data_IF_595847464395
#
_entry.id   IF_595847464395
#
_cell.length_a   1.000
_cell.length_b   1.000
_cell.length_c   1.000
_cell.angle_alpha   90.00
_cell.angle_beta   90.00
_cell.angle_gamma   90.00
#
_symmetry.space_group_name_H-M   'P 1'
#
loop_
_entity.id
_entity.type
_entity.pdbx_description
1 polymer ?
#
# COMPACT_ATOMS: atom_id res chain seq x y z
N UNK A 1 -24.57 7.34 7.57
CA UNK A 1 -23.46 6.90 6.97
C UNK A 1 -24.71 5.51 5.89
N UNK A 2 -24.60 4.92 4.87
CA UNK A 2 -25.47 3.44 4.70
C UNK A 2 -24.53 2.60 5.06
N UNK A 3 -25.40 1.80 5.50
CA UNK A 3 -25.38 -0.06 5.72
C UNK A 3 -23.91 -0.40 5.46
N UNK A 4 -24.22 -0.46 4.03
CA UNK A 4 -23.16 -1.12 3.48
C UNK A 4 -21.50 -0.68 3.48
N UNK A 5 -21.32 0.61 3.24
CA UNK A 5 -19.98 1.62 3.81
C UNK A 5 -19.65 1.00 4.84
N UNK A 6 -20.35 1.08 6.15
CA UNK A 6 -20.13 0.31 7.28
C UNK A 6 -20.29 -1.14 7.05
N UNK A 7 -20.47 -1.87 6.71
CA UNK A 7 -19.85 -3.45 6.45
C UNK A 7 -18.81 -3.78 5.56
N UNK A 8 -18.48 -2.85 4.77
CA UNK A 8 -17.47 -2.68 3.83
C UNK A 8 -15.97 -2.26 4.69
N UNK A 9 -16.46 -1.19 5.82
CA UNK A 9 -15.17 -0.31 6.34
C UNK A 9 -14.78 -1.71 7.68
N UNK A 10 -16.01 -2.20 8.33
CA UNK A 10 -15.43 -3.77 9.27
C UNK A 10 -14.98 -4.55 8.38
N UNK A 11 -15.28 -4.73 7.18
CA UNK A 11 -14.15 -5.98 6.94
C UNK A 11 -12.74 -5.52 6.59
N UNK A 12 -12.57 -4.38 5.92
CA UNK A 12 -11.45 -4.07 6.14
C UNK A 12 -10.25 -3.47 7.47
N UNK A 13 -10.77 -3.55 8.34
CA UNK A 13 -10.56 -3.28 9.65
C UNK A 13 -10.26 -4.72 10.22
N UNK A 14 -11.09 -5.50 9.67
CA UNK A 14 -10.74 -7.18 10.05
C UNK A 14 -9.35 -7.46 9.82
N UNK A 15 -9.69 -7.01 8.42
CA UNK A 15 -8.87 -7.49 7.24
C UNK A 15 -7.43 -6.91 7.40
N UNK A 16 -6.92 -5.32 7.97
CA UNK A 16 -5.92 -4.98 8.61
C UNK A 16 -5.64 -5.30 10.01
N UNK A 17 -6.34 -5.92 10.74
CA UNK A 17 -6.41 -6.06 12.00
C UNK A 17 -5.50 -7.85 11.70
N UNK A 18 -6.05 -8.55 10.72
CA UNK A 18 -5.30 -9.74 10.69
C UNK A 18 -4.00 -9.62 9.93
N UNK A 19 -3.99 -8.54 8.76
CA UNK A 19 -2.65 -8.15 8.56
C UNK A 19 -1.54 -8.02 9.50
N UNK A 20 -2.13 -6.87 10.54
CA UNK A 20 -1.13 -6.73 11.63
C UNK A 20 -0.68 -8.39 12.43
N UNK A 21 -1.41 -8.78 12.76
CA UNK A 21 -1.19 -10.51 13.66
C UNK A 21 -0.09 -11.02 12.21
N UNK A 22 -0.63 -11.16 11.69
CA UNK A 22 0.36 -12.06 10.55
C UNK A 22 1.92 -11.36 10.71
N UNK A 23 1.81 -9.81 10.11
CA UNK A 23 2.82 -9.28 10.44
C UNK A 23 4.15 -9.87 11.96
N UNK A 24 3.03 -9.56 12.68
CA UNK A 24 3.68 -9.50 13.94
C UNK A 24 3.74 -11.26 14.23
N UNK A 25 3.34 -12.26 14.28
CA UNK A 25 3.91 -13.57 14.24
C UNK A 25 5.10 -13.89 13.16
N UNK A 26 5.22 -13.07 11.98
CA UNK A 26 6.38 -13.08 11.24
C UNK A 26 7.46 -12.21 12.03
N UNK A 27 7.35 -11.35 12.42
CA UNK A 27 8.06 -10.58 13.60
C UNK A 27 9.24 -12.11 14.52
N UNK A 28 7.99 -12.58 15.34
CA UNK A 28 8.44 -13.69 16.39
C UNK A 28 9.28 -14.43 15.76
N UNK A 29 9.51 -15.01 14.23
CA UNK A 29 10.38 -15.62 13.17
C UNK A 29 11.04 -15.13 12.47
N UNK A 30 11.37 -14.04 12.74
CA UNK A 30 12.39 -12.80 11.72
C UNK A 30 13.68 -13.40 11.40
N UNK A 31 14.14 -14.67 12.14
CA UNK A 31 15.43 -15.31 11.82
C UNK A 31 15.07 -16.05 10.65
N UNK A 32 14.06 -16.69 10.47
CA UNK A 32 13.55 -17.74 8.73
C UNK A 32 13.73 -16.98 7.70
N UNK A 33 13.83 -17.84 6.93
CA UNK A 33 14.08 -17.40 5.32
C UNK A 33 12.43 -16.57 4.62
N UNK A 34 12.86 -15.46 4.52
CA UNK A 34 11.66 -14.98 3.81
C UNK A 34 10.65 -13.86 4.99
N UNK A 35 11.28 -14.53 6.14
CA UNK A 35 10.36 -13.93 7.11
C UNK A 35 10.24 -12.12 7.42
N UNK A 36 10.98 -11.52 7.19
CA UNK A 36 11.25 -10.14 7.31
C UNK A 36 10.77 -9.41 6.42
N UNK A 37 10.70 -9.90 5.15
CA UNK A 37 10.07 -9.57 3.98
C UNK A 37 8.57 -9.58 3.88
N UNK A 38 8.23 -10.85 4.12
CA UNK A 38 6.67 -11.30 4.48
C UNK A 38 5.62 -10.35 5.42
N UNK A 39 6.70 -9.96 6.76
CA UNK A 39 6.42 -9.12 7.59
C UNK A 39 6.18 -7.46 7.12
N UNK A 40 7.01 -7.16 6.30
CA UNK A 40 6.62 -5.79 5.50
C UNK A 40 5.44 -5.86 5.10
N UNK A 41 5.42 -6.62 3.75
CA UNK A 41 4.33 -7.42 3.02
C UNK A 41 3.09 -7.05 3.46
N UNK A 42 2.79 -8.02 4.99
CA UNK A 42 1.20 -7.63 6.15
C UNK A 42 1.47 -6.74 6.31
N UNK A 43 2.56 -5.91 7.04
CA UNK A 43 2.17 -4.64 7.39
C UNK A 43 2.06 -3.31 6.47
N UNK A 44 2.42 -3.65 5.15
CA UNK A 44 2.13 -3.03 3.88
C UNK A 44 0.31 -3.33 4.16
N UNK A 45 0.20 -4.35 3.48
CA UNK A 45 -1.43 -4.57 3.12
C UNK A 45 -2.38 -4.51 4.39
N UNK A 46 -1.51 -4.34 5.42
CA UNK A 46 -2.80 -3.90 6.90
C UNK A 46 -2.98 -2.56 6.92
N UNK A 47 -1.53 -1.43 6.70
CA UNK A 47 -1.96 -0.19 6.21
C UNK A 47 -2.88 0.13 5.52
N UNK A 48 -2.62 -0.20 4.23
CA UNK A 48 -3.41 -0.28 3.00
C UNK A 48 -4.81 -0.19 3.62
N UNK A 49 -5.11 -1.60 4.06
CA UNK A 49 -7.00 -1.86 4.10
C UNK A 49 -6.85 -0.93 5.53
N UNK A 50 -6.07 -0.54 6.02
CA UNK A 50 -6.44 0.63 7.12
C UNK A 50 -6.79 2.28 7.09
N UNK A 51 -6.12 2.57 6.28
CA UNK A 51 -5.97 3.83 5.46
C UNK A 51 -7.38 3.64 4.39
N UNK A 52 -7.49 2.78 3.53
CA UNK A 52 -8.46 3.02 2.51
C UNK A 52 -10.29 3.05 3.42
N UNK A 53 -10.17 2.02 4.67
CA UNK A 53 -11.01 1.82 5.62
C UNK A 53 -11.34 3.38 6.11
N UNK A 54 -10.24 3.88 6.93
CA UNK A 54 -10.41 5.66 7.28
C UNK A 54 -11.04 6.79 6.47
N UNK A 55 -10.31 6.56 5.03
CA UNK A 55 -10.68 7.29 3.68
C UNK A 55 -12.35 6.95 3.11
N UNK A 56 -12.57 5.82 3.46
CA UNK A 56 -14.19 5.46 3.10
C UNK A 56 -15.54 6.08 4.42
N UNK A 57 -14.75 6.55 5.63
CA UNK A 57 -15.33 6.80 7.07
C UNK A 57 -15.15 7.95 6.92
N UNK A 58 -14.42 8.94 6.22
CA UNK A 58 -14.35 10.13 6.55
C UNK A 58 -15.29 11.04 5.30
N UNK A 59 -15.42 12.46 5.87
CA UNK A 59 -16.82 12.90 5.76
C UNK A 59 -16.66 13.86 4.64
N UNK A 60 -15.14 14.15 4.88
CA UNK A 60 -14.38 15.09 4.31
C UNK A 60 -13.28 15.10 3.19
N UNK A 61 -13.00 15.94 1.97
CA UNK A 61 -12.09 15.64 0.55
C UNK A 61 -11.16 15.78 1.73
N UNK A 62 -10.58 16.73 2.55
CA UNK A 62 -9.09 16.68 3.35
C UNK A 62 -9.29 15.50 3.88
N UNK A 63 -9.82 14.91 4.96
CA UNK A 63 -9.63 13.94 5.85
C UNK A 63 -9.36 12.96 4.43
N UNK A 64 -9.95 12.22 3.57
CA UNK A 64 -10.19 11.20 2.91
C UNK A 64 -8.97 11.17 1.90
N UNK A 65 -8.06 12.23 2.10
CA UNK A 65 -6.76 12.99 1.12
C UNK A 65 -6.05 12.17 2.36
N UNK A 66 -5.68 12.87 3.41
CA UNK A 66 -4.72 12.70 4.26
C UNK A 66 -4.76 10.86 4.56
N UNK A 67 -5.78 10.30 4.75
CA UNK A 67 -6.01 8.78 4.86
C UNK A 67 -5.71 8.39 3.09
N UNK A 68 -5.85 8.62 2.30
CA UNK A 68 -5.65 8.40 1.14
C UNK A 68 -3.55 8.17 1.18
N UNK A 69 -3.43 9.19 1.30
CA UNK A 69 -1.62 9.26 1.64
C UNK A 69 -0.83 8.61 2.44
N UNK A 70 -1.52 8.19 3.39
CA UNK A 70 -1.28 6.89 4.95
C UNK A 70 -1.36 5.89 3.59
N UNK A 71 -2.48 5.44 2.69
CA UNK A 71 -2.68 4.52 2.22
C UNK A 71 -1.18 4.03 0.68
N UNK A 72 -0.62 5.19 0.11
CA UNK A 72 0.31 5.04 -0.23
C UNK A 72 1.46 4.16 -0.05
N UNK A 73 1.79 4.45 1.62
CA UNK A 73 2.77 3.66 2.06
C UNK A 73 2.23 2.45 1.62
N UNK A 74 1.43 1.67 2.03
CA UNK A 74 1.07 0.11 1.74
C UNK A 74 1.05 0.02 0.24
N UNK A 75 0.57 0.64 -0.56
CA UNK A 75 0.38 0.63 -1.94
C UNK A 75 2.03 0.34 -2.56
N UNK A 76 3.45 1.46 -2.06
CA UNK A 76 3.95 1.28 -2.70
C UNK A 76 5.59 -0.13 -2.12
N UNK A 77 4.72 -0.45 -1.01
CA UNK A 77 5.57 -1.06 -0.45
C UNK A 77 5.23 -3.10 -0.60
N UNK A 78 4.06 -3.35 -1.21
CA UNK A 78 3.72 -4.36 -1.56
C UNK A 78 4.09 -4.89 -2.36
N UNK A 79 4.22 -3.97 -3.85
CA UNK A 79 5.37 -5.07 -4.82
C UNK A 79 6.66 -5.76 -4.87
N UNK A 80 7.57 -4.65 -4.15
CA UNK A 80 9.08 -4.83 -3.89
C UNK A 80 9.49 -6.28 -2.59
N UNK A 81 8.11 -5.82 -1.61
CA UNK A 81 7.72 -7.49 -0.52
C UNK A 81 8.10 -8.05 -1.29
N UNK A 82 6.76 -8.35 -1.88
CA UNK A 82 6.22 -9.69 -2.28
C UNK A 82 7.43 -10.62 -3.27
N UNK A 83 7.95 -9.56 -4.43
CA UNK A 83 9.25 -10.12 -4.92
C UNK A 83 10.17 -10.82 -4.43
N UNK A 84 10.97 -9.74 -2.83
CA UNK A 84 11.74 -10.39 -2.03
C UNK A 84 11.30 -11.56 -1.50
N UNK A 85 10.14 -11.42 -0.99
CA UNK A 85 9.81 -12.26 -0.24
C UNK A 85 10.04 -14.02 -1.50
N UNK A 86 9.24 -13.89 -1.77
CA UNK A 86 9.27 -14.97 -3.27
C UNK A 86 10.57 -15.58 -4.25
N UNK A 87 11.42 -14.67 -4.08
CA UNK A 87 12.53 -15.24 -4.10
C UNK A 87 13.43 -15.73 -3.52
N UNK A 88 13.78 -15.01 -1.96
CA UNK A 88 13.89 -16.17 -0.63
C UNK A 88 13.59 -17.18 -0.04
N UNK A 89 11.63 -17.35 -0.74
CA UNK A 89 11.27 -18.86 -0.36
C UNK A 89 11.38 -19.95 -1.32
N UNK A 90 11.50 -19.02 -3.09
CA UNK A 90 11.72 -20.60 -3.99
C UNK A 90 13.37 -20.92 -4.09
N UNK A 91 13.79 -20.73 -2.87
CA UNK A 91 15.69 -21.61 -2.95
C UNK A 91 16.25 -20.37 -3.70
N UNK A 92 16.22 -19.81 -4.53
CA UNK A 92 16.80 -18.98 -5.47
C UNK A 92 17.66 -17.06 -4.42
N UNK A 93 17.26 -17.68 -2.88
CA UNK A 93 17.72 -16.73 -1.94
C UNK A 93 19.31 -16.83 -1.75
N UNK A 94 19.93 -17.89 -2.37
CA UNK A 94 21.75 -18.21 -2.54
C UNK A 94 22.28 -17.26 -3.66
N UNK A 95 21.35 -17.13 -4.78
CA UNK A 95 21.51 -16.84 -5.94
C UNK A 95 21.56 -14.92 -5.81
N UNK A 96 20.73 -14.28 -5.22
CA UNK A 96 20.71 -13.02 -4.91
C UNK A 96 21.77 -12.31 -3.96
N UNK A 97 22.44 -11.10 -4.67
CA UNK A 97 23.30 -10.35 -3.57
C UNK A 97 22.20 -9.75 -2.41
N UNK A 98 22.49 -10.00 -1.00
CA UNK A 98 21.86 -9.36 -0.12
C UNK A 98 21.39 -7.95 -0.23
N UNK A 99 22.29 -7.01 -0.96
CA UNK A 99 21.91 -5.78 -1.17
C UNK A 99 21.43 -5.45 -2.22
N UNK A 100 20.82 -6.25 -3.01
CA UNK A 100 19.48 -5.96 -4.52
C UNK A 100 18.47 -6.15 -3.47
N UNK A 101 18.44 -6.53 -2.52
CA UNK A 101 17.11 -6.40 -1.54
C UNK A 101 16.46 -5.04 -1.49
N UNK A 102 17.44 -4.12 -0.67
CA UNK A 102 16.76 -2.69 -0.70
C UNK A 102 16.93 -1.65 -1.80
N UNK A 103 17.61 -2.15 -2.83
CA UNK A 103 17.47 -1.80 -4.34
C UNK A 103 15.87 -1.80 -4.64
N UNK A 104 15.17 -2.52 -4.29
CA UNK A 104 13.91 -3.11 -5.04
C UNK A 104 12.97 -2.10 -4.20
N UNK A 105 13.41 -1.31 -3.02
CA UNK A 105 12.59 -0.40 -1.87
C UNK A 105 12.85 1.16 -2.59
N UNK A 106 13.30 1.52 -3.55
CA UNK A 106 13.94 2.70 -4.02
C UNK A 106 12.87 3.36 -4.49
N UNK A 107 12.35 2.77 -5.23
CA UNK A 107 10.88 3.45 -6.16
C UNK A 107 9.81 3.28 -5.38
N UNK A 108 9.73 2.74 -4.28
CA UNK A 108 8.67 2.73 -3.16
C UNK A 108 8.99 4.37 -2.23
N UNK A 109 9.84 4.63 -1.84
CA UNK A 109 10.66 5.77 -1.04
C UNK A 109 10.51 7.27 -2.52
N UNK A 110 10.40 6.91 -3.16
CA UNK A 110 10.70 8.09 -4.65
C UNK A 110 9.18 8.20 -4.82
N UNK A 111 8.07 7.36 -4.49
CA UNK A 111 6.74 7.46 -4.80
C UNK A 111 6.38 8.12 -3.85
N UNK A 112 6.56 7.37 -2.21
CA UNK A 112 5.88 8.14 -0.94
C UNK A 112 6.44 9.38 -0.85
N UNK A 113 7.45 9.91 -1.51
CA UNK A 113 8.05 11.10 -1.34
C UNK A 113 7.26 12.15 -2.77
N UNK A 114 7.15 11.56 -3.54
CA UNK A 114 6.23 12.16 -4.87
C UNK A 114 5.10 12.35 -4.56
N UNK A 115 4.19 11.35 -3.51
CA UNK A 115 2.62 11.42 -3.31
C UNK A 115 2.65 12.91 -2.24
N UNK A 116 3.72 13.27 -0.82
CA UNK A 116 3.46 14.18 -0.56
C UNK A 116 3.76 15.20 -0.96
N UNK A 117 4.48 15.28 -1.77
CA UNK A 117 5.33 16.64 -2.54
C UNK A 117 4.16 17.07 -3.37
N UNK A 118 3.21 15.96 -3.86
CA UNK A 118 2.27 16.29 -5.31
C UNK A 118 1.57 17.36 -5.57
N UNK A 119 1.28 18.19 -4.71
CA UNK A 119 1.03 19.73 -4.32
C UNK A 119 1.58 20.40 -5.86
N UNK A 120 3.19 20.25 -5.43
CA UNK A 120 3.73 21.26 -6.04
C UNK A 120 3.79 20.75 -7.79
N UNK A 121 3.43 20.00 -7.97
CA UNK A 121 3.90 19.21 -9.28
C UNK A 121 3.04 18.59 -10.14
N UNK A 122 2.29 17.68 -9.34
CA UNK A 122 1.01 17.26 -10.01
C UNK A 122 1.60 15.64 -10.97
N UNK A 123 2.73 15.49 -10.21
CA UNK A 123 2.95 14.15 -11.32
C UNK A 123 2.10 12.63 -11.03
N UNK A 124 1.63 12.75 -9.89
CA UNK A 124 1.12 11.38 -9.26
C UNK A 124 -0.81 12.38 -9.97
N UNK A 125 -1.21 13.22 -8.91
CA UNK A 125 -2.47 13.43 -9.31
C UNK A 125 -2.56 15.26 -9.49
N UNK A 126 -4.08 14.94 -10.56
CA UNK A 126 -3.37 16.46 -10.67
C UNK A 126 -4.95 16.86 -10.07
N UNK A 127 -6.14 16.28 -9.72
CA UNK A 127 -7.01 16.61 -9.11
C UNK A 127 -7.85 15.47 -8.34
N UNK A 128 -8.53 15.86 -7.00
CA UNK A 128 -9.25 14.51 -6.65
C UNK A 128 -11.49 15.49 -6.53
N UNK A 129 -11.43 14.71 -6.57
CA UNK A 129 -13.45 14.34 -6.28
C UNK A 129 -13.87 13.53 -5.55
N UNK A 130 -15.42 13.48 -5.13
CA UNK A 130 -15.74 12.12 -4.43
C UNK A 130 -16.72 11.93 -5.46
N UNK A 131 -17.06 10.83 -5.82
CA UNK A 131 -17.58 10.48 -6.55
C UNK A 131 -18.79 9.44 -5.67
N UNK A 132 -19.84 9.49 -5.51
CA UNK A 132 -20.73 9.02 -5.04
C UNK A 132 -21.42 7.70 -5.77
N UNK A 133 -21.10 6.74 -5.62
CA UNK A 133 -21.70 5.09 -6.24
C UNK A 133 -22.50 4.60 -5.24
N UNK A 134 -23.97 4.75 -5.06
CA UNK A 134 -25.01 3.72 -3.97
C UNK A 134 -24.04 4.12 -2.74
N UNK A 135 -24.39 5.42 -2.38
CA UNK A 135 -23.84 6.06 -0.84
C UNK A 135 -22.61 5.91 -0.80
N UNK A 136 -21.87 4.92 -1.67
CA UNK A 136 -20.41 4.91 -1.10
C UNK A 136 -19.60 6.00 -1.41
N UNK A 137 -18.93 6.88 -0.53
CA UNK A 137 -18.31 8.74 -1.14
C UNK A 137 -16.63 7.70 -1.60
N UNK A 138 -16.42 7.56 -2.74
CA UNK A 138 -15.19 6.76 -3.31
C UNK A 138 -14.43 8.51 -3.74
N UNK A 139 -12.90 8.54 -2.80
CA UNK A 139 -12.05 9.57 -3.59
C UNK A 139 -11.46 9.06 -4.81
N UNK A 140 -11.84 9.95 -5.78
CA UNK A 140 -11.47 10.02 -7.10
C UNK A 140 -10.54 10.78 -7.47
N UNK A 141 -9.38 9.93 -8.20
CA UNK A 141 -8.16 11.00 -9.09
C UNK A 141 -7.95 11.15 -9.85
N UNK A 142 -7.18 12.32 -10.66
CA UNK A 142 -6.73 12.03 -11.82
C UNK A 142 -5.33 12.26 -11.86
N UNK A 143 -5.46 10.78 -12.78
CA UNK A 143 -4.07 9.74 -12.50
C UNK A 143 -3.07 11.15 -13.33
N UNK A 144 -2.06 10.84 -13.01
CA UNK A 144 -0.73 11.31 -14.04
C UNK A 144 0.10 10.53 -14.10
N UNK A 145 1.44 10.57 -15.08
CA UNK A 145 2.41 9.68 -15.76
C UNK A 145 3.15 9.47 -14.68
N UNK A 146 3.30 9.74 -13.39
CA UNK A 146 4.10 9.11 -11.92
C UNK A 146 3.19 7.78 -11.74
N UNK A 147 1.85 8.31 -11.31
CA UNK A 147 0.98 6.93 -11.12
C UNK A 147 0.86 5.65 -12.37
N UNK A 148 1.11 5.86 -13.45
CA UNK A 148 1.31 5.24 -14.79
C UNK A 148 3.10 4.39 -14.18
N UNK A 149 3.97 4.99 -13.84
CA UNK A 149 5.32 4.62 -13.96
C UNK A 149 5.43 3.42 -13.22
N UNK A 150 4.55 3.82 -11.45
CA UNK A 150 4.55 3.14 -10.63
C UNK A 150 3.64 2.00 -10.65
N UNK A 151 2.40 1.94 -11.28
CA UNK A 151 1.98 0.98 -11.74
C UNK A 151 2.56 -0.26 -12.82
N UNK A 152 3.46 0.33 -13.83
CA UNK A 152 4.07 -0.49 -14.92
C UNK A 152 5.19 -1.37 -13.82
N UNK A 153 5.82 -0.12 -12.81
CA UNK A 153 7.03 -0.88 -11.70
C UNK A 153 6.35 -2.11 -11.13
N UNK A 154 5.49 -1.72 -10.89
CA UNK A 154 4.32 -2.85 -9.51
C UNK A 154 4.23 -3.97 -10.57
N UNK A 155 3.69 -4.25 -11.37
CA UNK A 155 3.23 -4.94 -12.24
C UNK A 155 4.57 -6.04 -12.64
N UNK A 156 5.44 -5.31 -12.82
CA UNK A 156 6.47 -5.88 -13.05
C UNK A 156 7.35 -6.41 -12.61
N UNK A 157 6.95 -6.45 -11.53
CA UNK A 157 7.82 -7.42 -9.83
C UNK A 157 6.86 -8.33 -9.29
N UNK A 158 5.24 -8.57 -9.92
CA UNK A 158 4.68 -9.52 -9.27
C UNK A 158 4.38 -10.49 -9.86
#
# INVERSE_FOLDING_TARGET
>A
MHPIVLFIVLLLFLGSSLCVLLSWLAWRRRNEVGAPLFMVLMFACGIWSFGYGMELFADTIAVKRVWYDVSYWGIALIAPAWLGFMMQISGHAQRLPRFLIPLLFVESALLIVLNYTNDWHGWLWSGFWIWNWYGLPFLMANRAVGFLIHTAYAYVLL
#
